data_IF_113420797312
#
_entry.id   IF_113420797312
#
_cell.length_a   1.000
_cell.length_b   1.000
_cell.length_c   1.000
_cell.angle_alpha   90.00
_cell.angle_beta   90.00
_cell.angle_gamma   90.00
#
_symmetry.space_group_name_H-M   'P 1'
#
loop_
_entity.id
_entity.type
_entity.pdbx_description
1 polymer ?
#
# COMPACT_ATOMS: atom_id res chain seq x y z
N UNK A 1 -29.70 15.44 7.92
CA UNK A 1 -29.50 14.47 8.83
C UNK A 1 -27.87 13.85 8.12
N UNK A 2 -27.36 14.08 7.37
CA UNK A 2 -26.13 14.29 6.95
C UNK A 2 -25.27 15.28 7.66
N UNK A 3 -25.68 16.71 7.31
CA UNK A 3 -25.15 18.06 7.57
C UNK A 3 -24.69 17.88 9.85
N UNK A 4 -25.88 17.59 10.13
CA UNK A 4 -25.50 17.43 11.64
C UNK A 4 -25.19 16.05 12.02
N UNK A 5 -24.93 15.44 11.64
CA UNK A 5 -23.49 13.87 11.79
C UNK A 5 -22.36 14.54 11.64
N UNK A 6 -22.60 14.95 10.46
CA UNK A 6 -20.52 15.49 10.11
C UNK A 6 -20.16 16.17 10.60
N UNK A 7 -20.76 17.47 11.63
CA UNK A 7 -20.60 18.18 12.78
C UNK A 7 -20.91 17.75 14.08
N UNK A 8 -20.93 16.67 13.91
CA UNK A 8 -20.77 15.49 15.58
C UNK A 8 -19.42 15.86 16.35
N UNK A 9 -19.65 16.68 17.43
CA UNK A 9 -17.91 16.68 18.38
C UNK A 9 -17.33 15.52 18.16
N UNK A 10 -18.17 14.43 18.68
CA UNK A 10 -17.32 13.32 18.79
C UNK A 10 -16.25 12.55 17.77
N UNK A 11 -17.40 13.08 16.38
CA UNK A 11 -16.10 12.52 15.45
C UNK A 11 -15.51 13.80 15.44
N UNK A 12 -15.29 14.72 15.28
CA UNK A 12 -14.74 15.59 15.43
C UNK A 12 -13.05 15.55 16.00
N UNK A 13 -13.57 15.45 17.72
CA UNK A 13 -12.60 15.02 18.54
C UNK A 13 -12.26 13.82 17.88
N UNK A 14 -12.34 12.61 17.61
CA UNK A 14 -11.48 11.85 17.12
C UNK A 14 -10.47 11.93 15.69
N UNK A 15 -10.98 12.82 15.49
CA UNK A 15 -9.84 13.54 14.26
C UNK A 15 -8.64 14.53 15.13
N UNK A 16 -9.40 15.10 16.43
CA UNK A 16 -8.24 16.32 16.70
C UNK A 16 -7.35 15.20 17.93
N UNK A 17 -7.88 14.17 18.12
CA UNK A 17 -6.90 13.22 19.41
C UNK A 17 -5.43 12.36 18.29
N UNK A 18 -5.55 12.50 17.07
CA UNK A 18 -4.71 11.44 16.15
C UNK A 18 -4.05 12.70 15.34
N UNK A 19 -5.02 14.39 15.73
CA UNK A 19 -4.32 14.51 14.29
C UNK A 19 -4.51 16.40 15.14
N UNK A 20 -3.81 16.61 16.44
CA UNK A 20 -3.08 17.79 16.52
C UNK A 20 -2.99 19.13 15.98
N UNK A 21 -3.24 19.97 15.96
CA UNK A 21 -3.34 21.43 14.87
C UNK A 21 -3.46 21.28 13.30
N UNK A 22 -4.44 20.17 13.32
CA UNK A 22 -5.45 19.77 11.24
C UNK A 22 -6.18 20.77 11.21
N UNK A 23 -6.20 21.01 10.16
CA UNK A 23 -7.80 21.80 9.48
C UNK A 23 -8.58 20.38 9.33
N UNK A 24 -9.71 20.34 9.82
CA UNK A 24 -11.27 19.24 8.88
C UNK A 24 -12.13 19.87 8.10
N UNK A 25 -12.55 19.62 7.14
CA UNK A 25 -13.34 20.39 6.27
C UNK A 25 -14.61 18.79 5.81
N UNK A 26 -15.31 19.01 5.54
CA UNK A 26 -16.21 18.52 5.61
C UNK A 26 -16.43 18.08 4.07
N UNK A 27 -16.74 17.15 3.59
CA UNK A 27 -16.55 17.00 2.00
C UNK A 27 -18.19 17.26 1.99
N UNK A 28 -19.18 17.79 1.88
CA UNK A 28 -20.97 17.28 1.63
C UNK A 28 -21.69 16.87 0.80
N UNK A 29 -20.72 16.72 -0.58
CA UNK A 29 -20.64 16.46 -1.92
C UNK A 29 -21.20 14.91 -1.90
N UNK A 30 -19.68 14.24 -1.02
CA UNK A 30 -19.49 12.85 -1.03
C UNK A 30 -20.22 11.80 -0.42
N UNK A 31 -20.97 12.63 0.76
CA UNK A 31 -21.83 11.70 2.33
C UNK A 31 -22.96 11.01 0.96
N UNK A 32 -23.23 9.75 1.62
CA UNK A 32 -24.10 8.61 1.08
C UNK A 32 -24.94 8.25 2.15
N UNK A 33 -25.92 7.48 2.44
CA UNK A 33 -26.94 6.55 2.31
C UNK A 33 -26.20 5.01 1.69
N UNK A 34 -25.47 3.99 2.36
CA UNK A 34 -25.08 3.34 1.60
C UNK A 34 -26.21 1.88 2.01
N UNK A 35 -27.07 1.16 1.16
CA UNK A 35 -27.62 0.06 1.39
C UNK A 35 -26.98 -1.07 0.85
N UNK A 36 -26.78 -2.51 1.60
CA UNK A 36 -26.46 -3.93 0.98
C UNK A 36 -27.40 -4.18 1.29
N UNK A 37 -27.95 -5.04 -0.03
CA UNK A 37 -28.21 -6.44 0.36
C UNK A 37 -27.91 -7.48 0.57
N UNK A 38 -28.59 -8.80 1.16
CA UNK A 38 -27.82 -10.07 1.83
C UNK A 38 -26.89 -10.87 0.82
N UNK A 39 -27.40 -10.45 -0.71
CA UNK A 39 -26.81 -11.25 -1.69
C UNK A 39 -26.06 -10.32 -2.69
N UNK A 40 -25.08 -10.13 -3.00
CA UNK A 40 -24.36 -9.18 -3.90
C UNK A 40 -24.23 -7.98 -3.36
N UNK A 41 -23.36 -8.06 -2.76
CA UNK A 41 -22.25 -7.29 -1.98
C UNK A 41 -20.63 -7.89 -2.46
N UNK A 42 -20.24 -6.29 -2.59
CA UNK A 42 -18.71 -6.18 -3.57
C UNK A 42 -17.82 -6.47 -2.52
N UNK A 43 -17.17 -7.95 -2.90
CA UNK A 43 -16.76 -8.58 -1.85
C UNK A 43 -15.13 -8.05 -2.30
N UNK A 44 -14.85 -8.02 -3.44
CA UNK A 44 -13.40 -7.04 -3.97
C UNK A 44 -12.44 -6.11 -3.48
N UNK A 45 -11.52 -6.66 -2.87
CA UNK A 45 -10.10 -5.84 -2.27
C UNK A 45 -9.94 -4.76 -3.41
N UNK A 46 -9.92 -3.21 -2.27
CA UNK A 46 -9.97 -2.47 -3.58
C UNK A 46 -9.67 -0.81 -2.16
N UNK A 47 -9.16 0.04 -2.99
CA UNK A 47 -8.90 1.39 -2.69
C UNK A 47 -9.95 2.31 -3.13
N UNK A 48 -10.88 3.39 -2.52
CA UNK A 48 -11.98 4.05 -2.80
C UNK A 48 -11.54 4.78 -4.23
N UNK A 49 -10.32 5.32 -3.66
CA UNK A 49 -9.88 6.40 -4.53
C UNK A 49 -8.24 6.54 -5.05
N UNK A 50 -7.88 6.94 -6.73
CA UNK A 50 -6.64 7.04 -6.61
C UNK A 50 -5.61 7.99 -5.91
N UNK A 51 -6.18 9.02 -5.57
CA UNK A 51 -5.73 10.11 -5.07
C UNK A 51 -4.23 10.15 -3.87
N UNK A 52 -3.72 9.24 -3.67
CA UNK A 52 -2.74 8.79 -2.47
C UNK A 52 -1.68 9.47 -2.80
N UNK A 53 -0.97 10.00 -3.74
CA UNK A 53 0.05 10.98 -4.43
C UNK A 53 -0.31 12.40 -4.02
N UNK A 54 -1.05 12.84 -3.70
CA UNK A 54 -1.30 14.67 -3.25
C UNK A 54 -0.93 14.35 -1.33
N UNK A 55 0.38 15.09 -1.73
CA UNK A 55 1.00 15.00 0.12
C UNK A 55 0.36 15.93 0.83
N UNK A 56 0.64 15.60 2.20
CA UNK A 56 0.01 16.80 3.76
C UNK A 56 -1.49 16.16 3.69
N UNK A 57 -1.84 15.85 2.86
CA UNK A 57 -3.66 15.90 2.81
C UNK A 57 -4.36 14.69 3.23
N UNK A 58 -4.88 13.98 3.87
CA UNK A 58 -6.08 13.08 3.66
C UNK A 58 -7.60 13.37 3.74
N UNK A 59 -8.11 12.30 2.60
CA UNK A 59 -9.55 12.37 2.93
C UNK A 59 -10.10 11.16 3.27
N UNK A 60 -10.97 10.89 4.37
CA UNK A 60 -10.93 10.13 5.38
C UNK A 60 -12.82 9.85 5.11
N UNK A 61 -13.20 8.49 4.31
CA UNK A 61 -14.39 7.93 4.89
C UNK A 61 -14.77 7.19 6.18
N UNK A 62 -15.55 8.07 7.03
CA UNK A 62 -16.24 7.71 8.04
C UNK A 62 -17.32 7.06 7.62
N UNK A 63 -17.57 5.94 8.27
CA UNK A 63 -18.85 4.77 8.05
C UNK A 63 -19.26 5.14 9.79
N UNK A 64 -20.72 5.15 9.52
CA UNK A 64 -21.29 5.29 10.65
C UNK A 64 -22.40 4.08 10.70
N UNK A 65 -22.66 3.70 11.28
CA UNK A 65 -23.50 2.15 11.58
C UNK A 65 -25.46 3.06 11.97
N UNK A 66 -26.11 2.46 10.59
CA UNK A 66 -27.57 2.81 11.33
C UNK A 66 -28.44 1.92 11.26
N UNK A 67 -28.00 0.10 11.11
CA UNK A 67 -28.17 -0.89 11.67
C UNK A 67 -27.62 -1.63 12.39
N UNK A 68 -28.21 -2.39 13.30
CA UNK A 68 -27.70 -4.04 14.05
C UNK A 68 -27.09 -4.99 13.21
N UNK A 69 -26.43 -4.58 12.71
CA UNK A 69 -25.00 -5.59 11.70
C UNK A 69 -24.98 -6.67 12.19
N UNK A 70 -25.04 -8.02 11.51
CA UNK A 70 -24.48 -9.04 12.46
C UNK A 70 -23.59 -10.10 11.61
N UNK A 71 -24.08 -9.41 9.89
CA UNK A 71 -23.73 -10.89 9.30
C UNK A 71 -22.31 -10.42 8.34
N UNK A 72 -22.18 -8.67 8.04
CA UNK A 72 -20.86 -8.39 7.32
C UNK A 72 -19.70 -7.56 8.09
N UNK A 73 -18.50 -8.07 7.55
CA UNK A 73 -17.36 -7.71 8.47
C UNK A 73 -16.89 -6.82 7.54
N UNK A 74 -16.22 -5.23 8.42
CA UNK A 74 -15.26 -4.48 7.19
C UNK A 74 -14.12 -5.24 7.72
N UNK A 75 -13.19 -5.32 6.66
CA UNK A 75 -11.63 -5.92 6.99
C UNK A 75 -10.73 -4.72 6.13
N UNK A 76 -9.71 -3.99 6.92
CA UNK A 76 -8.90 -3.15 6.52
C UNK A 76 -7.11 -3.80 6.61
N UNK A 77 -6.58 -4.08 5.56
CA UNK A 77 -5.51 -4.79 5.28
C UNK A 77 -4.03 -4.34 5.82
N UNK A 78 -3.91 -2.89 5.79
CA UNK A 78 -2.93 -2.28 6.14
C UNK A 78 -2.57 -2.54 7.68
N UNK A 79 -4.03 -2.00 8.55
CA UNK A 79 -3.58 -2.14 9.92
C UNK A 79 -4.29 -3.48 10.67
N UNK A 80 -4.58 -4.25 9.62
CA UNK A 80 -5.48 -5.80 10.06
C UNK A 80 -6.41 -5.48 11.31
N UNK A 81 -7.33 -4.82 11.20
CA UNK A 81 -8.02 -4.58 11.96
C UNK A 81 -9.70 -4.67 11.03
N UNK A 82 -10.62 -5.68 11.63
CA UNK A 82 -11.42 -5.88 11.64
C UNK A 82 -12.74 -5.98 12.50
N UNK A 83 -13.97 -4.87 11.56
CA UNK A 83 -15.33 -4.68 12.68
C UNK A 83 -16.30 -4.96 11.84
N UNK A 84 -17.34 -5.58 12.82
CA UNK A 84 -18.49 -5.29 12.78
C UNK A 84 -19.26 -4.06 12.82
N UNK A 85 -19.66 -3.34 12.13
CA UNK A 85 -20.01 -1.71 12.31
C UNK A 85 -21.47 -1.98 12.84
N UNK A 86 -21.89 -1.90 13.98
CA UNK A 86 -23.57 -1.66 14.59
C UNK A 86 -23.61 -0.40 14.80
N UNK A 87 -25.04 -0.25 14.99
CA UNK A 87 -25.82 0.88 15.12
C UNK A 87 -25.04 1.98 16.12
N UNK A 88 -24.49 3.39 15.90
CA UNK A 88 -24.09 3.90 16.97
C UNK A 88 -22.32 3.87 16.36
N UNK A 89 -21.70 2.91 15.96
CA UNK A 89 -20.54 2.58 15.71
C UNK A 89 -19.81 3.80 14.44
N UNK A 90 -18.87 4.24 14.72
CA UNK A 90 -18.12 5.38 14.09
C UNK A 90 -16.80 4.54 13.90
N UNK A 91 -16.34 4.19 12.08
CA UNK A 91 -15.18 3.88 11.84
C UNK A 91 -15.03 4.62 10.61
N UNK A 92 -13.16 5.59 10.98
CA UNK A 92 -12.77 6.54 10.20
C UNK A 92 -11.69 5.62 9.07
N UNK A 93 -11.52 5.50 8.01
CA UNK A 93 -10.62 5.40 7.39
C UNK A 93 -10.01 6.41 5.93
N UNK A 94 -8.72 6.45 5.44
CA UNK A 94 -8.26 6.94 4.39
C UNK A 94 -8.86 6.43 3.42
N UNK A 95 -9.62 7.31 2.46
CA UNK A 95 -10.22 6.95 1.05
C UNK A 95 -9.43 6.54 -0.12
N UNK A 96 -8.30 7.12 0.00
CA UNK A 96 -7.33 7.21 -1.37
C UNK A 96 -6.10 5.48 -0.62
N UNK A 97 -6.16 5.53 0.53
CA UNK A 97 -4.55 4.92 0.76
C UNK A 97 -4.86 3.87 1.99
N UNK A 98 -6.12 3.42 2.58
CA UNK A 98 -6.60 2.60 3.33
C UNK A 98 -7.12 0.92 1.70
N UNK A 99 -6.48 0.26 1.75
CA UNK A 99 -6.80 -0.84 1.24
C UNK A 99 -7.91 -1.84 2.35
N UNK A 100 -9.00 -2.34 1.51
CA UNK A 100 -9.83 -2.65 2.73
C UNK A 100 -11.25 -3.41 1.31
N UNK A 101 -12.36 -4.18 2.20
CA UNK A 101 -13.25 -4.69 1.26
C UNK A 101 -13.94 -5.32 2.81
N UNK A 102 -15.42 -6.08 2.55
CA UNK A 102 -16.38 -6.79 3.01
C UNK A 102 -16.58 -7.71 3.24
N UNK A 103 -17.11 -8.77 4.06
CA UNK A 103 -16.53 -9.72 3.55
C UNK A 103 -18.33 -10.38 4.66
N UNK A 104 -18.99 -11.35 4.45
CA UNK A 104 -19.63 -12.07 5.23
C UNK A 104 -18.80 -12.98 6.68
N UNK A 105 -19.46 -12.91 8.22
CA UNK A 105 -19.43 -13.38 8.50
C UNK A 105 -19.42 -15.25 8.38
N UNK A 106 -18.66 -16.44 8.26
CA UNK A 106 -18.70 -17.47 7.99
C UNK A 106 -19.29 -17.89 9.50
N UNK A 107 -20.82 -18.33 9.84
CA UNK A 107 -21.05 -18.67 10.52
C UNK A 107 -20.86 -19.90 10.28
N UNK A 108 -20.29 -21.40 10.72
CA UNK A 108 -19.77 -22.55 11.07
C UNK A 108 -21.56 -22.81 10.66
N UNK A 109 -21.29 -23.90 9.47
CA UNK A 109 -22.34 -24.24 8.68
C UNK A 109 -23.76 -25.03 9.82
N UNK A 110 -24.03 -24.48 10.46
CA UNK A 110 -24.99 -24.83 12.10
C UNK A 110 -26.43 -23.86 11.85
N UNK A 111 -25.71 -22.71 11.47
CA UNK A 111 -26.14 -21.31 11.81
C UNK A 111 -27.02 -21.04 10.14
N UNK A 112 -27.42 -21.96 9.46
CA UNK A 112 -28.09 -21.40 8.43
C UNK A 112 -29.53 -20.62 8.98
N UNK A 113 -29.78 -19.45 9.44
CA UNK A 113 -30.56 -18.30 9.78
C UNK A 113 -31.08 -18.66 8.08
N UNK A 114 -32.69 -19.29 7.89
CA UNK A 114 -33.70 -18.92 6.49
C UNK A 114 -33.14 -18.03 5.68
N UNK A 115 -32.75 -17.43 4.43
CA UNK A 115 -32.79 -16.33 3.73
C UNK A 115 -33.32 -14.96 3.86
N UNK A 116 -34.80 -15.48 4.66
CA UNK A 116 -36.05 -14.63 5.43
C UNK A 116 -35.32 -13.70 6.08
N UNK A 117 -34.25 -13.73 7.04
CA UNK A 117 -33.41 -13.28 8.12
C UNK A 117 -32.80 -12.30 8.40
N UNK A 118 -32.15 -12.55 7.02
CA UNK A 118 -30.79 -11.39 6.13
C UNK A 118 -31.51 -10.14 6.57
N UNK A 119 -30.79 -9.65 7.45
CA UNK A 119 -31.01 -8.16 7.18
C UNK A 119 -30.30 -7.37 6.14
N UNK A 120 -30.64 -6.10 5.69
CA UNK A 120 -29.96 -4.91 4.54
C UNK A 120 -28.98 -4.36 5.70
N UNK A 121 -27.96 -4.26 5.85
CA UNK A 121 -26.73 -3.57 5.88
C UNK A 121 -27.07 -2.15 5.75
N UNK A 122 -27.18 -0.96 6.55
CA UNK A 122 -27.20 0.83 6.47
C UNK A 122 -26.39 1.11 7.05
N UNK A 123 -25.67 1.79 6.19
CA UNK A 123 -24.45 2.66 6.99
C UNK A 123 -24.99 4.57 6.11
N UNK A 124 -24.20 5.06 6.92
CA UNK A 124 -24.32 6.32 6.86
C UNK A 124 -22.34 6.65 6.62
N UNK A 125 -22.37 7.05 5.13
CA UNK A 125 -20.98 7.56 4.50
C UNK A 125 -20.42 9.54 5.08
N UNK A 126 -19.65 9.37 5.43
CA UNK A 126 -18.97 10.42 5.69
C UNK A 126 -17.61 11.24 5.60
N UNK A 127 -17.75 12.07 4.45
CA UNK A 127 -15.77 12.14 4.14
C UNK A 127 -15.43 13.45 4.70
N UNK A 128 -14.44 13.64 5.06
CA UNK A 128 -13.46 14.76 5.44
C UNK A 128 -11.89 14.97 4.75
N UNK A 129 -11.59 15.98 4.63
CA UNK A 129 -10.07 16.47 4.37
C UNK A 129 -9.63 16.85 5.65
N UNK A 130 -8.57 16.30 5.47
CA UNK A 130 -7.66 16.59 6.92
C UNK A 130 -6.35 16.93 6.53
N UNK A 131 -5.83 17.89 6.93
CA UNK A 131 -4.28 18.55 6.74
C UNK A 131 -4.30 19.50 7.41
N UNK A 132 -2.65 19.65 7.82
CA UNK A 132 -2.17 20.76 8.44
C UNK A 132 -2.66 21.80 8.10
N UNK A 133 -2.23 22.82 9.00
CA UNK A 133 -2.79 24.57 8.36
C UNK A 133 -2.06 24.67 7.25
N UNK A 134 -0.75 24.50 7.12
CA UNK A 134 0.51 25.36 6.43
C UNK A 134 -0.09 24.47 4.90
N UNK A 135 -0.61 23.57 4.78
CA UNK A 135 -0.89 22.31 3.78
C UNK A 135 -2.25 22.68 2.93
N UNK A 136 -2.54 23.82 3.25
CA UNK A 136 -4.25 24.30 2.67
C UNK A 136 -4.80 24.21 1.31
N UNK A 137 -3.47 24.36 0.33
CA UNK A 137 -3.70 24.29 -0.87
C UNK A 137 -3.86 22.77 -1.53
N UNK A 138 -2.85 22.22 -0.70
CA UNK A 138 -3.18 20.52 -1.36
C UNK A 138 -4.31 20.18 -0.48
N UNK A 139 -4.78 20.05 1.09
CA UNK A 139 -6.05 19.85 1.29
C UNK A 139 -7.85 20.46 0.43
N UNK A 140 -6.96 21.84 -0.02
CA UNK A 140 -8.14 21.83 -1.57
C UNK A 140 -8.14 21.14 -2.23
N UNK A 141 -6.88 21.25 -2.58
CA UNK A 141 -7.31 20.05 -4.10
C UNK A 141 -7.37 19.17 -4.03
N UNK A 142 -7.15 18.64 -3.20
CA UNK A 142 -7.64 16.67 -2.65
C UNK A 142 -8.98 16.73 -2.56
N UNK A 143 -9.50 18.19 -1.43
CA UNK A 143 -10.99 17.89 -1.32
C UNK A 143 -11.89 17.83 -2.74
N UNK A 144 -11.86 18.64 -3.65
CA UNK A 144 -12.23 19.28 -5.05
C UNK A 144 -11.80 17.93 -5.48
N UNK A 145 -10.44 17.21 -5.86
CA UNK A 145 -10.81 15.95 -6.61
C UNK A 145 -11.32 14.73 -6.21
N UNK A 146 -11.03 15.02 -4.89
CA UNK A 146 -12.30 13.66 -3.93
C UNK A 146 -13.96 13.91 -4.63
N UNK A 147 -14.19 15.06 -4.19
CA UNK A 147 -15.58 15.14 -4.93
C UNK A 147 -15.88 14.66 -6.07
N UNK A 148 -14.67 15.33 -7.01
CA UNK A 148 -15.28 15.01 -8.34
C UNK A 148 -14.94 13.43 -8.72
N UNK A 149 -13.93 12.70 -8.39
CA UNK A 149 -13.79 11.61 -8.59
C UNK A 149 -14.67 10.62 -7.80
N UNK A 150 -15.91 10.99 -6.77
CA UNK A 150 -16.49 10.58 -6.28
C UNK A 150 -17.85 10.34 -7.03
N UNK A 151 -18.39 11.24 -7.71
CA UNK A 151 -19.53 12.09 -8.25
C UNK A 151 -19.58 10.77 -9.47
N UNK A 152 -18.24 10.97 -10.61
CA UNK A 152 -17.89 10.38 -11.35
C UNK A 152 -17.84 9.11 -11.54
N UNK A 153 -17.45 8.79 -10.24
CA UNK A 153 -17.02 6.78 -10.31
C UNK A 153 -18.48 6.48 -9.52
N UNK A 154 -19.36 7.21 -9.05
CA UNK A 154 -20.80 6.69 -8.54
C UNK A 154 -21.58 6.53 -9.76
N UNK A 155 -21.62 7.56 -10.65
CA UNK A 155 -22.47 7.25 -12.29
C UNK A 155 -21.79 6.36 -12.54
N UNK A 156 -20.45 6.07 -12.96
CA UNK A 156 -20.63 4.78 -13.51
C UNK A 156 -21.03 3.40 -12.90
N UNK A 157 -20.39 3.57 -10.93
CA UNK A 157 -21.27 2.57 -10.66
C UNK A 157 -22.89 1.86 -10.70
N UNK A 158 -23.63 3.09 -10.72
CA UNK A 158 -24.90 2.65 -10.49
C UNK A 158 -25.14 2.48 -12.40
N UNK A 159 -24.44 3.00 -13.18
CA UNK A 159 -24.71 1.71 -14.58
C UNK A 159 -24.19 0.63 -14.58
N UNK A 160 -23.03 -0.02 -13.49
CA UNK A 160 -22.83 -1.59 -12.70
C UNK A 160 -24.42 -2.12 -12.94
N UNK A 161 -25.28 -1.31 -11.96
CA UNK A 161 -26.09 -1.96 -11.47
C UNK A 161 -27.49 -2.24 -12.05
N UNK A 162 -27.49 -1.16 -13.21
CA UNK A 162 -28.99 -1.68 -14.18
C UNK A 162 -28.80 -2.62 -15.14
N UNK A 163 -30.28 -3.07 -15.53
CA UNK A 163 -29.85 -4.19 -16.07
C UNK A 163 -29.07 -3.98 -18.03
N UNK A 164 -28.74 -5.48 -18.26
CA UNK A 164 -27.81 -5.38 -19.33
C UNK A 164 -28.14 -4.86 -20.79
N UNK A 165 -29.79 -5.10 -20.74
CA UNK A 165 -30.49 -4.74 -22.06
C UNK A 165 -31.04 -3.16 -22.52
N UNK A 166 -30.34 -2.27 -21.68
CA UNK A 166 -30.38 -0.75 -21.37
C UNK A 166 -28.80 -0.23 -22.21
N UNK A 167 -27.58 -1.37 -21.66
CA UNK A 167 -26.09 -0.79 -21.95
C UNK A 167 -25.76 -0.73 -22.90
N UNK A 168 -25.10 0.56 -23.69
CA UNK A 168 -24.02 0.67 -24.57
C UNK A 168 -22.67 -0.55 -24.20
N UNK A 169 -22.53 -0.87 -25.04
CA UNK A 169 -21.43 -2.23 -25.06
C UNK A 169 -19.92 -0.94 -24.51
N UNK A 170 -20.01 0.05 -25.20
CA UNK A 170 -18.63 1.39 -24.52
C UNK A 170 -19.24 1.59 -22.64
N UNK A 171 -20.34 1.92 -22.29
CA UNK A 171 -20.86 2.19 -20.93
C UNK A 171 -20.30 0.52 -20.19
N UNK A 172 -20.43 -0.63 -20.45
CA UNK A 172 -19.86 -1.87 -19.94
C UNK A 172 -18.47 -1.88 -20.11
N UNK A 173 -17.92 -1.45 -21.09
CA UNK A 173 -16.34 -1.76 -20.94
C UNK A 173 -15.63 -0.85 -19.95
N UNK A 174 -16.24 0.76 -19.69
CA UNK A 174 -15.45 1.54 -18.68
C UNK A 174 -16.09 1.06 -17.61
N UNK A 175 -17.00 0.61 -17.22
CA UNK A 175 -17.31 -0.02 -15.48
C UNK A 175 -16.49 -1.20 -15.18
N UNK A 176 -15.69 -1.77 -16.30
CA UNK A 176 -15.19 -2.96 -15.96
C UNK A 176 -13.51 -2.26 -16.08
N UNK A 177 -13.10 -1.37 -16.42
CA UNK A 177 -12.13 -0.84 -16.39
C UNK A 177 -11.73 -0.07 -14.90
N UNK A 178 -12.96 0.56 -14.63
CA UNK A 178 -12.96 0.67 -13.15
C UNK A 178 -12.69 0.33 -12.17
N UNK A 179 -13.33 -0.97 -12.12
CA UNK A 179 -13.54 -1.74 -11.08
C UNK A 179 -12.08 -2.48 -11.38
N UNK A 180 -11.30 -2.90 -12.51
CA UNK A 180 -10.04 -3.33 -12.71
C UNK A 180 -9.32 -2.31 -11.96
N UNK A 181 -9.11 -1.19 -12.45
CA UNK A 181 -7.98 -0.09 -11.72
C UNK A 181 -8.13 0.14 -10.49
N UNK A 182 -9.50 -0.04 -9.80
CA UNK A 182 -9.76 0.01 -8.39
C UNK A 182 -8.75 -1.23 -7.15
N UNK A 183 -8.96 -2.50 -8.36
CA UNK A 183 -7.91 -3.46 -8.05
C UNK A 183 -6.33 -3.28 -8.34
N UNK A 184 -6.31 -2.52 -9.36
CA UNK A 184 -4.57 -2.42 -9.41
C UNK A 184 -4.34 -1.37 -8.36
N UNK A 185 -5.20 -0.39 -8.13
CA UNK A 185 -4.58 0.80 -7.03
C UNK A 185 -4.42 0.29 -5.65
N UNK A 186 -5.05 -1.10 -5.11
CA UNK A 186 -5.21 -1.93 -4.09
C UNK A 186 -4.09 -2.62 -4.43
N UNK A 187 -3.50 -3.27 -5.13
CA UNK A 187 -2.38 -4.23 -5.29
C UNK A 187 -1.29 -3.48 -5.53
N UNK A 188 -0.98 -2.64 -6.32
CA UNK A 188 0.16 -1.60 -5.61
C UNK A 188 0.01 -0.86 -4.55
N UNK A 189 -0.84 -0.39 -3.83
CA UNK A 189 -1.07 -0.33 -2.53
C UNK A 189 -0.31 -0.99 -1.40
N UNK A 190 -0.88 -1.84 -1.71
CA UNK A 190 -0.65 -3.44 -0.84
C UNK A 190 0.73 -4.38 -0.75
N UNK A 191 1.56 -4.63 -2.34
CA UNK A 191 2.20 -5.58 -2.42
C UNK A 191 3.49 -4.19 -2.78
N UNK A 192 3.54 -3.16 -3.05
CA UNK A 192 4.56 -1.95 -3.71
C UNK A 192 4.68 -0.95 -2.57
N UNK A 193 3.44 -0.44 -2.23
CA UNK A 193 3.32 0.75 -1.52
C UNK A 193 3.51 2.47 -2.76
N UNK A 194 2.64 2.85 -2.48
CA UNK A 194 2.35 4.41 -3.50
C UNK A 194 3.62 5.38 -3.17
N UNK A 195 3.72 5.21 -2.02
CA UNK A 195 5.14 6.12 -1.84
C UNK A 195 6.15 5.69 -2.14
N UNK A 196 6.46 4.37 -2.21
CA UNK A 196 7.59 4.11 -2.80
C UNK A 196 7.84 4.09 -4.23
N UNK A 197 6.81 3.95 -4.73
CA UNK A 197 7.10 4.51 -6.19
C UNK A 197 7.45 5.72 -6.32
N UNK A 198 7.00 6.48 -5.54
CA UNK A 198 7.43 8.19 -5.79
C UNK A 198 7.93 8.21 -5.41
N UNK A 199 8.93 7.79 -4.27
CA UNK A 199 10.51 7.90 -3.61
C UNK A 199 11.11 7.62 -5.27
N UNK A 200 11.05 6.80 -5.42
CA UNK A 200 11.87 5.74 -6.79
C UNK A 200 11.96 6.59 -7.90
N UNK A 201 10.62 7.06 -7.99
CA UNK A 201 10.44 7.95 -9.33
C UNK A 201 11.52 9.55 -9.05
N UNK A 202 11.32 9.90 -7.59
CA UNK A 202 11.95 11.11 -7.68
C UNK A 202 13.80 10.47 -7.70
N UNK A 203 14.14 10.13 -7.16
CA UNK A 203 15.58 9.07 -7.08
C UNK A 203 15.80 8.97 -8.63
N UNK A 204 15.03 8.73 -9.38
CA UNK A 204 15.30 8.30 -10.85
C UNK A 204 15.36 9.41 -11.66
N UNK A 205 14.70 10.70 -11.36
CA UNK A 205 14.98 12.02 -11.64
C UNK A 205 15.99 12.96 -11.33
N UNK A 206 16.53 12.70 -10.08
CA UNK A 206 17.39 13.09 -9.59
C UNK A 206 18.66 12.30 -10.29
N UNK A 207 18.98 11.01 -10.09
CA UNK A 207 19.81 10.20 -11.11
C UNK A 207 20.21 10.54 -12.22
N UNK A 208 19.11 10.72 -13.24
CA UNK A 208 19.03 10.94 -14.60
C UNK A 208 19.41 12.24 -14.99
N UNK A 209 19.45 13.13 -14.22
CA UNK A 209 19.97 14.99 -13.76
C UNK A 209 21.52 15.05 -13.68
N UNK A 210 21.52 13.93 -12.61
CA UNK A 210 23.14 14.30 -11.77
C UNK A 210 23.77 12.52 -12.16
N UNK A 211 23.88 11.72 -11.48
CA UNK A 211 24.59 10.49 -11.54
C UNK A 211 23.73 9.45 -11.39
N UNK A 212 24.28 8.11 -11.88
CA UNK A 212 23.53 7.36 -11.44
C UNK A 212 23.66 6.38 -9.88
N UNK A 213 24.42 7.15 -9.30
CA UNK A 213 25.04 6.45 -8.21
C UNK A 213 23.36 6.57 -6.82
N UNK A 214 22.98 8.18 -7.20
CA UNK A 214 22.20 8.80 -6.58
C UNK A 214 20.76 7.48 -6.61
N UNK A 215 20.55 6.79 -7.77
CA UNK A 215 19.24 6.29 -7.81
C UNK A 215 19.95 4.43 -6.80
N UNK A 216 20.94 4.18 -7.30
CA UNK A 216 21.78 3.44 -6.53
C UNK A 216 21.47 3.40 -4.73
N UNK A 217 22.72 4.11 -4.05
CA UNK A 217 22.67 4.43 -2.93
C UNK A 217 21.07 4.31 -2.43
N UNK A 218 20.61 5.23 -3.21
CA UNK A 218 19.10 6.18 -2.36
C UNK A 218 17.96 4.50 -1.96
N UNK A 219 18.38 3.91 -3.32
CA UNK A 219 16.75 2.95 -3.29
C UNK A 219 17.84 1.79 -2.67
N UNK A 220 18.87 0.81 -2.43
CA UNK A 220 19.68 -0.04 -1.94
C UNK A 220 19.77 -0.31 -0.36
N UNK A 221 19.67 1.00 0.34
CA UNK A 221 19.73 0.50 1.83
C UNK A 221 18.73 0.98 2.56
N UNK A 222 17.58 1.28 1.68
CA UNK A 222 16.54 2.21 2.12
C UNK A 222 15.49 0.75 3.30
N UNK A 223 15.71 -0.55 3.03
CA UNK A 223 15.53 -1.72 3.56
C UNK A 223 15.98 -1.74 5.09
N UNK A 224 17.37 -1.59 5.20
CA UNK A 224 18.09 -1.24 6.12
C UNK A 224 17.65 -0.23 7.16
N UNK A 225 17.50 0.94 6.49
CA UNK A 225 16.93 1.90 7.10
C UNK A 225 15.16 1.95 7.81
N UNK A 226 14.27 0.99 7.23
CA UNK A 226 13.45 0.49 7.94
C UNK A 226 13.60 -0.41 8.87
N UNK A 227 14.43 -1.09 8.55
CA UNK A 227 14.52 -2.46 9.73
C UNK A 227 15.33 -1.82 11.07
N UNK A 228 16.04 -0.84 11.11
CA UNK A 228 16.71 0.11 12.18
C UNK A 228 15.51 0.85 12.97
N UNK A 229 14.39 1.59 11.94
CA UNK A 229 13.74 2.28 12.62
C UNK A 229 12.59 1.20 13.60
N UNK A 230 12.10 0.36 12.89
CA UNK A 230 11.60 -0.96 13.51
C UNK A 230 11.91 -1.49 15.17
N UNK A 231 13.35 -1.64 15.16
CA UNK A 231 13.75 -2.06 16.07
C UNK A 231 13.75 -0.78 17.16
N UNK A 232 13.88 0.60 17.09
CA UNK A 232 13.96 1.78 17.82
C UNK A 232 12.81 1.86 18.67
N UNK A 233 11.49 1.59 17.97
CA UNK A 233 10.03 1.66 18.72
C UNK A 233 9.52 0.25 19.41
N UNK A 234 10.22 -0.55 19.10
CA UNK A 234 9.34 -2.01 19.68
C UNK A 234 8.51 -2.69 19.20
N UNK A 235 7.50 -1.91 17.72
CA UNK A 235 6.40 -1.96 17.40
C UNK A 235 6.49 -3.23 16.42
N UNK A 236 5.29 -4.53 17.25
CA UNK A 236 4.97 -4.90 16.07
C UNK A 236 5.31 -4.86 14.80
N UNK A 237 5.52 -5.83 14.06
CA UNK A 237 6.20 -5.78 12.51
C UNK A 237 4.32 -5.68 11.39
N UNK A 238 4.37 -4.70 11.47
CA UNK A 238 2.94 -4.06 10.64
C UNK A 238 3.26 -4.55 8.95
N UNK A 239 2.47 -4.91 8.16
CA UNK A 239 2.17 -4.89 7.37
C UNK A 239 3.08 -3.77 5.94
N UNK A 240 2.90 -2.40 6.69
CA UNK A 240 3.59 -1.43 6.01
C UNK A 240 4.87 -1.89 5.62
N UNK A 241 5.37 -1.69 7.19
CA UNK A 241 7.30 -2.37 7.53
C UNK A 241 7.08 -3.45 6.31
N UNK A 242 6.60 -4.38 6.04
CA UNK A 242 6.68 -5.80 5.65
C UNK A 242 7.01 -5.63 4.37
N UNK A 243 5.91 -4.33 3.60
CA UNK A 243 5.57 -4.12 2.31
C UNK A 243 7.33 -3.50 1.78
N UNK A 244 7.22 -2.62 2.43
CA UNK A 244 8.21 -1.60 1.71
C UNK A 244 9.75 -2.00 2.77
N UNK A 245 10.09 -3.23 3.15
CA UNK A 245 11.29 -3.78 3.44
C UNK A 245 11.45 -4.63 2.63
N UNK A 246 10.35 -5.45 2.13
CA UNK A 246 10.61 -6.57 1.30
C UNK A 246 10.90 -5.89 0.07
N UNK A 247 10.33 -4.48 -0.45
CA UNK A 247 10.19 -4.23 -1.86
C UNK A 247 11.55 -3.92 -2.08
N UNK A 248 12.20 -2.85 -0.75
CA UNK A 248 13.29 -2.78 -1.03
C UNK A 248 14.25 -3.74 -0.89
N UNK A 249 14.26 -4.50 -0.25
CA UNK A 249 15.58 -5.70 -0.23
C UNK A 249 15.34 -6.45 -1.54
N UNK A 250 14.36 -6.34 -2.55
CA UNK A 250 14.30 -6.99 -3.49
C UNK A 250 15.19 -6.14 -5.21
N UNK A 251 14.94 -4.93 -4.62
CA UNK A 251 15.81 -3.64 -5.12
C UNK A 251 17.21 -3.53 -5.06
N UNK A 252 17.19 -3.88 -4.13
CA UNK A 252 18.90 -3.81 -3.38
C UNK A 252 19.70 -5.64 -4.37
N UNK A 253 18.47 -6.38 -3.73
CA UNK A 253 19.23 -7.46 -4.30
C UNK A 253 19.45 -7.74 -6.00
N UNK A 254 18.06 -7.32 -6.78
CA UNK A 254 18.54 -6.60 -8.06
C UNK A 254 20.13 -5.90 -8.12
N UNK A 255 20.24 -5.07 -7.58
CA UNK A 255 20.82 -4.25 -8.26
C UNK A 255 22.63 -4.91 -7.35
N UNK A 256 22.46 -5.54 -6.62
CA UNK A 256 23.96 -6.20 -5.92
C UNK A 256 24.28 -7.29 -6.78
N UNK A 257 22.87 -8.18 -7.20
CA UNK A 257 23.17 -9.40 -8.24
C UNK A 257 23.99 -8.90 -9.52
N UNK A 258 23.03 -7.65 -10.32
CA UNK A 258 23.61 -7.27 -11.11
C UNK A 258 24.99 -6.71 -11.32
N UNK A 259 25.40 -5.96 -10.25
CA UNK A 259 26.82 -5.82 -10.11
C UNK A 259 27.85 -6.59 -10.06
N UNK A 260 27.14 -7.56 -9.20
CA UNK A 260 28.10 -9.18 -9.35
C UNK A 260 28.07 -9.51 -10.92
N UNK A 261 27.38 -9.74 -11.65
CA UNK A 261 27.09 -10.46 -12.78
C UNK A 261 27.55 -9.46 -14.09
N UNK A 262 27.63 -8.13 -13.90
CA UNK A 262 28.63 -7.66 -14.73
C UNK A 262 29.68 -7.70 -14.51
N UNK A 263 30.77 -7.68 -13.24
CA UNK A 263 31.78 -8.22 -13.51
C UNK A 263 32.02 -9.47 -13.88
N UNK A 264 31.71 -10.39 -13.32
CA UNK A 264 31.40 -12.04 -13.57
C UNK A 264 31.57 -12.15 -15.19
N UNK A 265 30.68 -11.27 -15.84
CA UNK A 265 30.37 -12.07 -17.34
C UNK A 265 30.46 -10.87 -18.30
N UNK A 266 30.74 -9.53 -17.83
CA UNK A 266 31.29 -8.74 -18.53
C UNK A 266 32.69 -8.48 -19.20
N UNK A 267 33.44 -9.47 -18.56
CA UNK A 267 34.44 -9.86 -19.36
C UNK A 267 34.37 -10.62 -20.87
N UNK A 268 33.54 -10.56 -21.23
CA UNK A 268 33.53 -11.03 -22.79
C UNK A 268 33.03 -9.83 -23.70
N UNK A 269 34.09 -8.97 -24.37
CA UNK A 269 33.87 -8.27 -25.31
C UNK A 269 32.40 -7.63 -25.60
N UNK A 270 32.40 -6.15 -25.78
CA UNK A 270 31.67 -5.18 -26.73
C UNK A 270 30.45 -5.28 -27.21
N UNK A 271 29.42 -4.41 -26.48
CA UNK A 271 28.37 -4.30 -26.60
C UNK A 271 27.10 -5.28 -26.77
N UNK A 272 26.38 -4.64 -25.63
CA UNK A 272 24.53 -5.30 -25.48
C UNK A 272 24.21 -6.43 -24.84
N UNK A 273 25.03 -7.28 -24.18
CA UNK A 273 25.19 -8.18 -22.98
C UNK A 273 24.14 -8.57 -22.15
N UNK A 274 23.20 -8.93 -22.24
CA UNK A 274 21.74 -8.96 -21.16
C UNK A 274 22.25 -9.46 -20.24
N UNK A 275 23.29 -11.16 -20.68
CA UNK A 275 23.32 -11.65 -19.71
C UNK A 275 23.04 -11.59 -18.09
N UNK A 276 23.87 -10.39 -17.58
CA UNK A 276 23.92 -10.34 -16.34
C UNK A 276 22.39 -9.87 -15.59
N UNK A 277 21.76 -9.14 -17.09
CA UNK A 277 20.14 -9.06 -16.13
C UNK A 277 19.38 -10.29 -16.39
N UNK A 278 19.64 -10.90 -17.31
CA UNK A 278 18.96 -12.21 -17.25
C UNK A 278 19.33 -13.33 -16.03
N UNK A 279 20.29 -13.11 -15.26
CA UNK A 279 21.08 -14.14 -14.48
C UNK A 279 20.42 -13.49 -13.53
N UNK A 280 20.12 -11.89 -13.24
CA UNK A 280 19.87 -11.76 -12.17
C UNK A 280 18.11 -11.56 -11.93
N UNK A 281 17.36 -11.73 -12.93
CA UNK A 281 16.10 -11.44 -13.20
C UNK A 281 15.71 -12.95 -13.21
N UNK A 282 16.62 -13.77 -13.04
CA UNK A 282 16.07 -15.14 -12.88
C UNK A 282 16.07 -15.93 -11.14
N UNK A 283 17.14 -15.40 -10.80
CA UNK A 283 17.92 -15.69 -9.49
C UNK A 283 17.43 -14.63 -8.41
N UNK A 284 16.89 -13.73 -8.45
CA UNK A 284 16.70 -12.66 -7.24
C UNK A 284 14.60 -13.19 -7.06
N UNK A 285 14.39 -13.16 -7.92
CA UNK A 285 13.02 -13.55 -7.34
C UNK A 285 12.52 -15.15 -6.59
N UNK A 286 13.62 -15.82 -7.08
CA UNK A 286 13.44 -17.23 -5.76
C UNK A 286 13.91 -16.91 -5.30
N UNK A 287 14.90 -16.41 -4.65
CA UNK A 287 16.15 -16.14 -3.63
C UNK A 287 14.99 -14.99 -2.60
N UNK A 288 14.68 -14.52 -3.13
CA UNK A 288 13.51 -12.93 -2.08
C UNK A 288 12.18 -14.62 -1.69
N UNK A 289 11.69 -15.09 -2.75
CA UNK A 289 10.44 -15.74 -2.22
C UNK A 289 11.30 -16.89 -1.34
N UNK A 290 11.86 -17.20 -1.31
CA UNK A 290 13.20 -18.28 -0.17
C UNK A 290 12.87 -17.59 1.29
N UNK A 291 13.05 -15.81 1.29
CA UNK A 291 13.42 -15.40 2.51
C UNK A 291 11.83 -15.24 2.79
N UNK A 292 10.93 -15.01 2.27
CA UNK A 292 9.28 -14.94 2.46
C UNK A 292 8.62 -15.77 3.28
N UNK A 293 9.05 -16.96 2.38
CA UNK A 293 8.28 -18.23 2.56
C UNK A 293 8.54 -18.71 4.29
N UNK A 294 9.91 -19.50 4.10
CA UNK A 294 10.66 -19.77 5.21
C UNK A 294 11.36 -18.94 6.37
N UNK A 295 11.66 -17.73 6.40
CA UNK A 295 11.30 -16.90 7.10
C UNK A 295 13.17 -16.69 8.00
N UNK A 296 13.65 -17.82 6.93
CA UNK A 296 15.52 -17.27 6.96
C UNK A 296 16.33 -16.55 5.99
N UNK A 297 16.33 -15.58 6.38
CA UNK A 297 17.04 -14.60 6.16
C UNK A 297 18.85 -15.04 5.79
N UNK A 298 18.89 -16.19 6.79
CA UNK A 298 20.59 -16.89 6.48
C UNK A 298 21.07 -17.05 5.55
N UNK A 299 20.30 -17.31 4.38
CA UNK A 299 20.32 -18.20 2.84
C UNK A 299 21.13 -17.02 2.27
N UNK A 300 19.79 -16.19 2.25
CA UNK A 300 20.34 -14.97 1.60
C UNK A 300 21.62 -13.96 1.70
N UNK A 301 21.34 -13.87 3.46
CA UNK A 301 23.13 -13.44 4.14
C UNK A 301 24.20 -13.88 3.90
N UNK A 302 24.17 -15.13 3.74
CA UNK A 302 25.18 -15.99 3.22
C UNK A 302 25.66 -15.74 1.78
N UNK A 303 24.51 -15.71 1.04
CA UNK A 303 25.21 -15.39 -0.69
C UNK A 303 25.22 -14.02 -0.37
N UNK A 304 25.27 -13.05 0.06
CA UNK A 304 25.30 -11.82 -0.19
C UNK A 304 26.95 -11.42 0.79
N UNK A 305 26.87 -11.73 1.96
CA UNK A 305 28.65 -12.36 2.28
C UNK A 305 29.07 -12.97 1.32
N UNK A 306 29.10 -13.71 0.53
CA UNK A 306 29.57 -14.72 -0.60
C UNK A 306 29.97 -13.79 -1.88
N UNK A 307 29.23 -12.59 -2.14
CA UNK A 307 29.31 -12.38 -3.38
C UNK A 307 30.08 -11.17 -3.30
N UNK A 308 30.03 -10.64 -1.99
CA UNK A 308 30.98 -9.32 -1.12
C UNK A 308 32.14 -9.74 -1.65
N UNK A 309 32.71 -10.89 -0.84
CA UNK A 309 34.23 -11.63 -0.79
C UNK A 309 34.60 -11.81 -1.96
N UNK A 310 33.87 -12.78 -2.58
CA UNK A 310 34.32 -12.85 -3.94
C UNK A 310 34.45 -11.68 -4.91
N UNK A 311 34.05 -10.61 -5.24
CA UNK A 311 33.79 -8.75 -5.70
C UNK A 311 34.93 -8.32 -5.15
N UNK A 312 34.93 -8.21 -4.21
CA UNK A 312 36.10 -7.71 -3.23
C UNK A 312 37.76 -8.37 -3.61
N UNK A 313 38.21 -9.80 -3.85
CA UNK A 313 39.11 -10.33 -3.74
C UNK A 313 39.34 -10.65 -5.48
N UNK A 314 38.19 -11.30 -6.43
CA UNK A 314 38.42 -11.28 -7.86
C UNK A 314 38.71 -10.22 -9.22
N UNK A 315 37.77 -9.19 -8.36
CA UNK A 315 37.76 -8.09 -9.37
C UNK A 315 38.65 -6.59 -8.56
N UNK A 316 38.97 -5.65 -9.95
CA UNK A 316 39.47 -4.55 -10.22
C UNK A 316 37.82 -3.00 -9.79
N UNK A 317 37.20 -3.44 -9.10
CA UNK A 317 35.93 -2.35 -8.73
C UNK A 317 36.35 -0.89 -8.99
N UNK A 318 35.46 0.17 -9.11
CA UNK A 318 35.31 1.09 -8.96
C UNK A 318 35.09 1.52 -7.66
N UNK A 319 35.77 2.76 -7.43
CA UNK A 319 36.02 3.54 -5.67
C UNK A 319 34.44 3.82 -5.02
N UNK A 320 33.43 3.85 -6.00
CA UNK A 320 31.74 4.06 -5.68
C UNK A 320 31.47 2.78 -5.22
N UNK A 321 32.17 1.25 -5.83
CA UNK A 321 31.18 0.01 -5.76
C UNK A 321 31.99 -0.40 -4.05
N UNK A 322 33.35 -0.07 -4.24
CA UNK A 322 34.07 -0.10 -3.10
C UNK A 322 32.98 0.43 -1.63
N UNK A 323 32.78 1.69 -1.74
CA UNK A 323 31.80 1.91 -0.80
C UNK A 323 30.80 1.60 -0.67
N UNK A 324 30.12 1.10 -1.92
CA UNK A 324 28.67 0.80 -1.68
C UNK A 324 29.02 -1.02 -0.36
N UNK A 325 30.39 -1.33 -1.10
CA UNK A 325 30.01 -3.06 -0.21
C UNK A 325 30.28 -2.91 1.06
N UNK A 326 30.85 -2.11 1.42
CA UNK A 326 31.92 -1.85 2.86
C UNK A 326 30.23 -0.64 3.52
N UNK A 327 29.44 -0.31 3.16
CA UNK A 327 28.07 -0.09 3.56
C UNK A 327 27.56 -0.98 3.63
N UNK A 328 27.15 -1.98 2.59
CA UNK A 328 26.63 -3.04 2.91
C UNK A 328 26.97 -3.95 4.10
N UNK A 329 28.34 -4.12 4.14
CA UNK A 329 28.62 -5.16 5.08
C UNK A 329 28.55 -4.39 6.14
N UNK A 330 29.08 -3.03 6.74
CA UNK A 330 28.27 -2.60 8.01
C UNK A 330 27.11 -2.95 8.13
N UNK A 331 26.10 -2.13 7.53
CA UNK A 331 24.43 -2.39 7.63
C UNK A 331 24.10 -4.13 7.64
N UNK A 332 24.60 -4.80 7.50
CA UNK A 332 24.62 -6.12 7.62
C UNK A 332 25.33 -6.52 9.05
N UNK A 333 26.44 -6.75 9.12
CA UNK A 333 26.74 -7.02 10.59
C UNK A 333 25.92 -6.14 11.39
N UNK A 334 24.93 -4.51 11.61
CA UNK A 334 24.20 -4.08 12.74
C UNK A 334 23.37 -5.06 12.62
N UNK A 335 22.69 -5.72 11.45
CA UNK A 335 21.54 -6.19 11.20
C UNK A 335 21.58 -7.37 11.95
N UNK A 336 22.73 -8.36 11.79
CA UNK A 336 23.06 -9.46 12.28
C UNK A 336 23.03 -9.53 14.06
N UNK A 337 23.68 -8.34 14.58
CA UNK A 337 23.77 -7.99 15.60
C UNK A 337 22.14 -7.33 16.73
N UNK A 338 21.49 -7.45 16.12
CA UNK A 338 20.02 -6.94 16.36
C UNK A 338 19.14 -7.49 16.10
N UNK A 339 18.72 -8.46 15.91
CA UNK A 339 17.84 -9.42 15.10
C UNK A 339 16.31 -8.78 15.51
N UNK A 340 15.50 -8.47 14.78
CA UNK A 340 14.10 -8.54 14.79
C UNK A 340 13.63 -9.88 14.90
N UNK A 341 13.13 -10.51 16.15
CA UNK A 341 12.03 -11.27 16.13
C UNK A 341 11.14 -11.27 15.66
N UNK A 342 10.83 -11.08 14.25
CA UNK A 342 9.43 -11.31 13.47
C UNK A 342 8.48 -12.17 14.23
N UNK A 343 7.93 -11.81 15.37
CA UNK A 343 6.92 -12.77 15.42
C UNK A 343 5.42 -12.95 14.40
N UNK A 344 5.14 -14.48 14.32
CA UNK A 344 4.64 -15.28 13.32
C UNK A 344 2.81 -14.68 13.66
#
# INVERSE_FOLDING_TARGET
>A
MFYNTAKDKKIIDMFKRSFSNYRIDILHDMNEIYVSPPKDIFYTRHIDGPLFYIPFASCYRVIVGLDDNRDIMTIFNLTHETYIIKTGDVVGFDFHRECHYISPIIWNERAAATAAERKYRVILKIHYCVYPYWAIVFGFILGKLSILYNKLFRDLFLLTIKQQSQRSRCLAYLAKLMIISTQVYHDIEFYIGNNNIQYLAILYYISSNLHANFFLFGSSFVHYLRWIDTQNYSSEVNNIFRRDYYFFKFLYMLQYFYMYFSYKLGSVSGGGDWSPVIYTAIIVPPLLASCVYNFSPFISKIIEIFLAYDMLNSYSLAYTEYIYIYINIFLNYIQLRKPIAIAI
#
